data_IF_170752769970
#
_entry.id   IF_170752769970
#
_cell.length_a   1.000
_cell.length_b   1.000
_cell.length_c   1.000
_cell.angle_alpha   90.00
_cell.angle_beta   90.00
_cell.angle_gamma   90.00
#
_symmetry.space_group_name_H-M   'P 1'
#
loop_
_entity.id
_entity.type
_entity.pdbx_description
1 polymer ?
#
# COMPACT_ATOMS: atom_id res chain seq x y z
N UNK A 1 17.64 22.71 -29.91
CA UNK A 1 16.58 22.16 -29.37
C UNK A 1 16.83 20.56 -28.05
N UNK A 2 17.03 21.07 -26.61
CA UNK A 2 17.30 19.52 -26.23
C UNK A 2 16.11 19.03 -25.98
N UNK A 3 16.34 18.10 -26.65
CA UNK A 3 15.83 16.30 -26.61
C UNK A 3 16.02 15.90 -25.16
N UNK A 4 14.81 16.08 -24.47
CA UNK A 4 14.52 14.97 -23.03
C UNK A 4 14.38 13.74 -23.75
N UNK A 5 15.68 13.36 -23.80
CA UNK A 5 15.42 11.64 -23.74
C UNK A 5 15.01 11.30 -22.27
N UNK A 6 13.91 11.35 -21.71
CA UNK A 6 13.71 9.84 -21.05
C UNK A 6 13.80 8.86 -20.57
N UNK A 7 15.34 8.43 -20.16
CA UNK A 7 15.41 7.52 -19.69
C UNK A 7 14.26 6.58 -19.30
N UNK A 8 13.48 5.50 -20.33
CA UNK A 8 12.63 4.86 -19.92
C UNK A 8 13.95 3.46 -18.90
N UNK A 9 13.80 3.51 -17.67
CA UNK A 9 14.38 2.62 -17.33
C UNK A 9 13.76 1.08 -17.28
N UNK A 10 13.65 0.00 -18.33
CA UNK A 10 13.33 -1.19 -18.40
C UNK A 10 12.66 -1.66 -17.36
N UNK A 11 11.37 -2.03 -17.52
CA UNK A 11 10.70 -2.85 -16.06
C UNK A 11 11.44 -3.59 -15.55
N UNK A 12 12.27 -4.45 -16.62
CA UNK A 12 13.23 -5.58 -15.47
C UNK A 12 14.55 -4.93 -14.79
N UNK A 13 14.51 -3.69 -14.64
CA UNK A 13 15.36 -3.65 -13.79
C UNK A 13 15.02 -2.50 -12.53
N UNK A 14 13.81 -2.65 -12.35
CA UNK A 14 13.07 -2.18 -11.42
C UNK A 14 13.07 -3.35 -10.21
N UNK A 15 14.17 -3.29 -9.27
CA UNK A 15 13.97 -4.02 -8.05
C UNK A 15 12.66 -3.94 -7.18
N UNK A 16 11.75 -4.95 -7.08
CA UNK A 16 10.43 -4.93 -6.52
C UNK A 16 10.91 -4.98 -4.90
N UNK A 17 11.88 -5.06 -4.57
CA UNK A 17 12.36 -4.73 -3.00
C UNK A 17 12.35 -3.72 -2.84
N UNK A 18 12.91 -2.46 -3.92
CA UNK A 18 13.26 -1.00 -3.79
C UNK A 18 11.71 -0.46 -3.85
N UNK A 19 11.27 -1.06 -5.02
CA UNK A 19 9.84 -0.65 -4.92
C UNK A 19 8.55 -0.89 -3.49
N UNK A 20 8.88 -2.03 -2.94
CA UNK A 20 8.31 -2.30 -1.33
C UNK A 20 9.01 -1.06 -0.50
N UNK A 21 10.14 -0.98 -0.70
CA UNK A 21 10.62 -0.22 0.70
C UNK A 21 10.22 0.81 0.21
N UNK A 22 9.68 1.62 -0.97
CA UNK A 22 9.73 2.93 -0.88
C UNK A 22 8.42 3.11 -0.52
N UNK A 23 7.13 2.19 -0.75
CA UNK A 23 5.58 2.47 0.11
C UNK A 23 6.12 2.21 1.41
N UNK A 24 6.60 1.18 1.66
CA UNK A 24 6.43 1.08 2.96
C UNK A 24 7.10 2.67 3.68
N UNK A 25 8.03 3.16 3.59
CA UNK A 25 8.66 4.87 3.54
C UNK A 25 7.27 5.69 3.86
N UNK A 26 6.97 5.31 2.50
CA UNK A 26 5.25 6.11 1.85
C UNK A 26 4.61 6.05 3.18
N UNK A 27 4.20 4.70 3.70
CA UNK A 27 3.23 4.55 4.69
C UNK A 27 3.71 5.49 6.15
N UNK A 28 4.96 5.11 6.03
CA UNK A 28 5.39 5.63 7.46
C UNK A 28 5.03 7.48 7.38
N UNK A 29 5.14 8.24 6.19
CA UNK A 29 5.34 9.54 5.87
C UNK A 29 3.46 9.80 6.36
N UNK A 30 2.56 8.98 5.76
CA UNK A 30 0.95 9.09 5.58
C UNK A 30 1.11 8.96 6.96
N UNK A 31 1.02 7.91 7.72
CA UNK A 31 0.68 7.64 8.66
C UNK A 31 1.38 8.90 9.90
N UNK A 32 2.39 9.60 9.79
CA UNK A 32 3.06 10.93 10.30
C UNK A 32 2.53 12.00 9.90
N UNK A 33 1.23 11.99 9.02
CA UNK A 33 0.91 13.53 8.76
C UNK A 33 -0.49 12.95 8.91
N UNK A 34 -0.97 12.28 9.31
CA UNK A 34 -2.53 11.86 9.65
C UNK A 34 -2.40 12.10 11.08
N UNK A 35 -1.66 11.43 12.18
CA UNK A 35 -1.18 11.67 13.33
C UNK A 35 -0.94 13.32 13.43
N UNK A 36 -0.55 14.03 13.13
CA UNK A 36 -0.12 15.11 13.25
C UNK A 36 -1.55 16.18 13.08
N UNK A 37 -2.26 16.16 11.90
CA UNK A 37 -3.35 16.83 11.62
C UNK A 37 -4.20 16.04 12.48
N UNK A 38 -4.53 14.95 12.86
CA UNK A 38 -5.47 14.42 13.92
C UNK A 38 -5.39 14.99 15.59
N UNK A 39 -4.31 15.38 15.77
CA UNK A 39 -3.15 15.14 17.17
C UNK A 39 -4.17 14.86 18.66
N UNK A 40 -4.99 13.87 18.41
CA UNK A 40 -5.62 12.92 19.52
C UNK A 40 -5.04 11.82 19.78
N UNK A 41 -4.55 10.58 18.80
CA UNK A 41 -4.35 9.54 18.64
C UNK A 41 -3.08 9.04 18.12
N UNK A 42 -2.78 7.88 18.35
CA UNK A 42 -1.44 7.32 17.70
C UNK A 42 -1.89 6.08 17.14
N UNK A 43 -0.95 5.16 15.68
CA UNK A 43 -1.15 4.18 15.26
C UNK A 43 -0.75 2.90 15.77
N UNK A 44 -1.33 1.80 15.89
CA UNK A 44 -1.51 0.79 16.38
C UNK A 44 -0.55 0.08 15.14
N UNK A 45 0.33 -0.72 15.17
CA UNK A 45 0.89 -1.85 14.44
C UNK A 45 0.73 -2.64 14.33
N UNK A 46 0.56 -3.57 13.17
CA UNK A 46 0.37 -5.20 13.15
C UNK A 46 1.40 -5.80 11.56
N UNK A 47 2.36 -6.18 12.59
CA UNK A 47 3.05 -7.40 10.77
C UNK A 47 2.38 -8.52 10.83
N UNK A 48 1.83 -8.79 9.72
CA UNK A 48 1.88 -10.20 8.79
C UNK A 48 2.07 -10.75 8.08
N UNK A 49 2.55 -11.90 7.73
CA UNK A 49 3.27 -13.14 6.86
C UNK A 49 2.03 -13.90 6.30
N UNK A 50 2.31 -14.05 5.04
CA UNK A 50 1.23 -14.60 4.07
C UNK A 50 1.90 -15.94 3.39
N UNK A 51 1.33 -17.35 4.13
CA UNK A 51 2.18 -18.55 3.62
C UNK A 51 2.65 -18.94 2.27
N UNK A 52 1.70 -17.98 1.20
CA UNK A 52 2.43 -18.42 0.15
C UNK A 52 3.29 -17.65 -0.50
N UNK A 53 3.81 -16.62 0.08
CA UNK A 53 4.89 -15.44 0.16
C UNK A 53 4.70 -14.17 0.24
N UNK A 54 5.63 -13.02 1.24
CA UNK A 54 5.11 -12.11 1.36
C UNK A 54 4.49 -11.42 2.79
N UNK A 55 4.07 -10.49 2.65
CA UNK A 55 3.58 -10.33 4.08
C UNK A 55 3.24 -8.89 3.76
N UNK A 56 2.81 -7.87 4.85
CA UNK A 56 2.22 -6.33 5.16
C UNK A 56 2.28 -6.13 6.50
N UNK A 57 2.25 -4.78 6.55
CA UNK A 57 2.28 -4.02 8.03
C UNK A 57 1.31 -3.08 7.92
N UNK A 58 0.31 -3.21 8.39
CA UNK A 58 -0.89 -2.69 8.93
C UNK A 58 -0.91 -1.50 10.08
N UNK A 59 -1.46 0.10 10.04
CA UNK A 59 -1.54 0.44 10.74
C UNK A 59 -2.98 1.14 11.14
N UNK A 60 -3.58 1.13 12.34
CA UNK A 60 -4.53 1.51 12.44
C UNK A 60 -4.52 2.49 13.71
N UNK A 61 -5.50 3.45 13.74
CA UNK A 61 -5.66 5.30 14.85
C UNK A 61 -7.16 5.06 14.93
N UNK A 62 -7.45 4.82 15.87
CA UNK A 62 -9.16 4.76 16.22
C UNK A 62 -9.09 6.04 17.63
N UNK A 63 -9.97 6.38 17.55
CA UNK A 63 -10.57 7.23 18.66
C UNK A 63 -9.88 8.61 19.06
N UNK A 64 -9.59 9.17 17.54
CA UNK A 64 -8.81 10.24 17.24
C UNK A 64 -9.48 11.46 17.79
N UNK A 65 -9.02 12.49 17.79
CA UNK A 65 -9.69 14.33 17.74
C UNK A 65 -10.46 14.34 16.60
N UNK A 66 -10.05 14.43 15.35
CA UNK A 66 -10.54 14.00 13.91
C UNK A 66 -11.06 12.88 13.65
N UNK A 67 -10.70 11.81 13.38
CA UNK A 67 -10.63 10.44 12.79
C UNK A 67 -11.46 9.28 13.72
N UNK A 68 -12.26 9.48 13.79
CA UNK A 68 -12.65 7.73 14.80
C UNK A 68 -11.93 6.60 14.35
N UNK A 69 -11.28 6.48 12.96
CA UNK A 69 -10.92 5.50 12.54
C UNK A 69 -10.22 5.52 11.08
N UNK A 70 -8.89 5.42 11.54
CA UNK A 70 -8.04 5.80 10.29
C UNK A 70 -7.20 3.88 10.30
N UNK A 71 -7.23 3.81 8.93
CA UNK A 71 -6.17 2.44 8.41
C UNK A 71 -5.30 3.31 7.09
N UNK A 72 -3.72 2.92 7.63
CA UNK A 72 -3.23 2.45 6.29
C UNK A 72 -1.95 1.57 6.33
N UNK A 73 -2.74 0.19 5.40
CA UNK A 73 -1.77 -1.08 4.76
C UNK A 73 -0.74 -0.72 3.95
N UNK A 74 0.20 -1.17 4.38
CA UNK A 74 1.17 -1.88 3.39
C UNK A 74 1.23 -3.09 3.30
N UNK A 75 1.67 -3.75 1.92
CA UNK A 75 1.57 -5.21 1.48
C UNK A 75 2.64 -5.08 -0.04
N UNK A 76 3.19 -6.19 0.40
CA UNK A 76 4.38 -7.30 -0.80
C UNK A 76 4.27 -8.00 -0.19
N UNK A 77 3.75 -8.84 -1.54
CA UNK A 77 2.71 -9.77 -1.55
C UNK A 77 3.56 -10.52 -2.49
N UNK A 78 3.51 -12.19 -3.29
CA UNK A 78 3.81 -12.79 -4.27
C UNK A 78 3.66 -14.44 -4.03
N UNK A 79 3.84 -15.06 -5.17
CA UNK A 79 3.49 -16.25 -5.09
C UNK A 79 2.90 -16.41 -6.93
N UNK A 80 2.58 -17.85 -6.70
CA UNK A 80 1.81 -18.21 -8.30
C UNK A 80 0.65 -17.19 -8.44
N UNK A 81 0.05 -17.90 -9.64
CA UNK A 81 -0.60 -16.75 -10.08
C UNK A 81 -1.81 -17.89 -10.01
N UNK A 82 -3.23 -16.97 -9.17
CA UNK A 82 -4.05 -18.01 -9.25
C UNK A 82 -5.05 -18.46 -10.76
N UNK A 83 -5.02 -19.57 -10.52
CA UNK A 83 -6.01 -20.11 -11.98
C UNK A 83 -6.76 -19.09 -12.95
N UNK A 84 -7.75 -18.79 -12.13
CA UNK A 84 -8.52 -17.34 -12.52
C UNK A 84 -8.52 -16.24 -13.11
N UNK A 85 -6.92 -15.82 -12.32
CA UNK A 85 -6.20 -14.69 -13.12
C UNK A 85 -5.49 -15.15 -14.23
N UNK A 86 -5.14 -16.76 -14.40
CA UNK A 86 -4.36 -16.84 -15.39
C UNK A 86 -4.91 -16.99 -16.97
N UNK A 87 -6.73 -16.82 -16.70
CA UNK A 87 -7.42 -17.42 -17.55
C UNK A 87 -7.69 -15.61 -17.64
N UNK A 88 -8.13 -15.24 -16.93
CA UNK A 88 -8.44 -13.46 -17.20
C UNK A 88 -7.57 -13.02 -17.58
N UNK A 89 -6.32 -13.06 -17.34
CA UNK A 89 -5.01 -12.20 -18.29
C UNK A 89 -4.34 -12.34 -19.57
N UNK A 90 -5.01 -13.93 -19.66
CA UNK A 90 -4.40 -14.49 -21.44
C UNK A 90 -3.17 -15.14 -21.24
N UNK A 91 -2.72 -15.40 -20.16
CA UNK A 91 -2.07 -15.62 -19.71
C UNK A 91 -1.06 -17.36 -20.43
N UNK A 92 -0.03 -17.80 -20.80
CA UNK A 92 0.30 -19.42 -21.37
C UNK A 92 1.22 -19.80 -20.15
N UNK A 93 1.95 -19.08 -19.63
CA UNK A 93 2.63 -20.07 -18.68
C UNK A 93 2.89 -19.83 -17.26
N UNK A 94 3.16 -20.51 -16.71
CA UNK A 94 3.43 -20.27 -15.10
C UNK A 94 3.76 -19.17 -14.69
N UNK A 95 3.44 -18.43 -14.09
CA UNK A 95 4.13 -17.03 -13.98
C UNK A 95 3.77 -16.68 -12.27
N UNK A 96 4.86 -16.40 -11.89
CA UNK A 96 4.55 -15.78 -10.63
C UNK A 96 4.03 -14.32 -10.50
N UNK A 97 3.29 -13.69 -9.36
CA UNK A 97 3.03 -12.41 -9.12
C UNK A 97 4.15 -11.89 -8.43
N UNK A 98 4.13 -10.70 -8.09
CA UNK A 98 4.60 -9.85 -7.22
C UNK A 98 3.41 -8.05 -7.01
N UNK A 99 2.87 -8.04 -5.75
CA UNK A 99 1.96 -6.85 -5.68
C UNK A 99 2.48 -6.13 -4.50
N UNK A 100 2.94 -5.01 -4.66
CA UNK A 100 2.78 -3.66 -3.71
C UNK A 100 2.25 -3.18 -3.55
N UNK A 101 1.48 -2.12 -2.25
CA UNK A 101 1.37 -1.00 -2.81
C UNK A 101 0.57 -0.48 -1.32
N UNK A 102 -0.41 0.58 -1.24
CA UNK A 102 -0.77 1.23 0.16
C UNK A 102 -2.12 1.30 -0.17
N UNK A 103 -3.04 1.00 1.21
CA UNK A 103 -4.59 0.94 1.17
C UNK A 103 -4.93 2.23 2.27
N UNK A 104 -5.71 3.09 2.33
CA UNK A 104 -6.07 4.05 3.09
C UNK A 104 -7.07 4.12 3.50
N UNK A 105 -7.73 3.91 4.02
CA UNK A 105 -8.91 4.38 4.87
C UNK A 105 -9.02 5.30 5.91
N UNK A 106 -9.89 6.23 5.39
CA UNK A 106 -9.97 7.64 6.83
C UNK A 106 -11.26 7.60 7.34
N UNK A 107 -11.99 7.81 8.42
CA UNK A 107 -12.96 7.57 8.52
C UNK A 107 -13.60 9.21 9.78
N UNK A 108 -14.06 9.59 9.67
CA UNK A 108 -14.23 11.11 10.37
C UNK A 108 -15.04 10.71 11.30
N UNK A 109 -14.91 11.18 12.60
CA UNK A 109 -16.22 11.61 13.72
C UNK A 109 -17.49 11.86 13.69
N UNK A 110 -16.98 13.30 12.85
CA UNK A 110 -17.97 14.10 12.50
C UNK A 110 -18.74 13.42 10.68
N UNK A 111 -20.05 13.11 10.70
CA UNK A 111 -20.77 12.71 10.05
C UNK A 111 -20.86 13.25 8.35
N UNK A 112 -20.81 14.26 8.69
CA UNK A 112 -20.58 15.41 7.59
C UNK A 112 -19.48 15.76 6.54
N UNK A 113 -18.47 15.27 7.58
CA UNK A 113 -17.30 14.74 6.80
C UNK A 113 -17.18 13.78 5.92
N UNK A 114 -16.81 13.88 4.39
CA UNK A 114 -16.62 12.74 3.53
C UNK A 114 -15.71 11.74 4.21
N UNK A 115 -15.95 10.20 3.92
CA UNK A 115 -14.81 9.07 4.05
C UNK A 115 -13.86 8.93 3.31
N UNK A 116 -12.97 8.16 3.15
CA UNK A 116 -11.68 8.54 1.99
C UNK A 116 -10.96 7.02 2.47
N UNK A 117 -11.21 6.42 1.00
CA UNK A 117 -10.61 5.06 0.47
C UNK A 117 -9.56 5.39 -0.76
N UNK A 118 -8.39 4.88 -0.26
CA UNK A 118 -7.52 5.03 -1.78
C UNK A 118 -6.88 3.61 -1.60
N UNK A 119 -6.51 3.65 -2.75
CA UNK A 119 -5.38 2.32 -3.06
C UNK A 119 -4.54 3.04 -4.29
#
# INVERSE_FOLDING_TARGET
MHSLRIRRVPLSKMDKHTIAAYFQGLQDRICAGISATDGGASFKEDQWQRPEGGGGRSRVLAKGAILEKAGVNFSAVEGPLHPKMVTSLNVTEEVEFFATGISIVMHPENPWVPIIHMN
#
